data_IF_145925452505
#
_entry.id   IF_145925452505
#
_cell.length_a   1.000
_cell.length_b   1.000
_cell.length_c   1.000
_cell.angle_alpha   90.00
_cell.angle_beta   90.00
_cell.angle_gamma   90.00
#
_symmetry.space_group_name_H-M   'P 1'
#
loop_
_entity.id
_entity.type
_entity.pdbx_description
1 polymer ?
#
# COMPACT_ATOMS: atom_id res chain seq x y z
N UNK A 1 28.17 5.02 8.03
CA UNK A 1 26.76 5.14 8.03
C UNK A 1 26.21 3.63 7.58
N UNK A 2 25.41 2.76 8.83
CA UNK A 2 24.80 1.33 8.07
C UNK A 2 23.38 2.18 6.89
N UNK A 3 23.47 1.45 6.09
CA UNK A 3 22.21 1.49 5.20
C UNK A 3 21.72 0.75 6.03
N UNK A 4 20.00 1.31 6.12
CA UNK A 4 18.79 0.28 6.04
C UNK A 4 18.33 -0.93 5.53
N UNK A 5 18.24 -2.21 6.31
CA UNK A 5 18.18 -3.12 5.29
C UNK A 5 16.95 -3.07 4.47
N UNK A 6 16.90 -3.60 2.97
CA UNK A 6 15.97 -3.27 2.63
C UNK A 6 15.17 -4.77 2.23
N UNK A 7 13.82 -4.57 2.92
CA UNK A 7 13.33 -6.30 2.79
C UNK A 7 11.92 -5.86 1.11
N UNK A 8 12.52 -7.04 0.45
CA UNK A 8 11.33 -7.21 -0.76
C UNK A 8 10.17 -8.04 -0.47
N UNK A 9 9.00 -7.03 -0.28
CA UNK A 9 7.97 -8.15 -0.31
C UNK A 9 7.19 -7.46 -1.26
N UNK A 10 5.92 -8.66 -1.75
CA UNK A 10 5.29 -8.79 -2.88
C UNK A 10 3.89 -9.46 -2.15
N UNK A 11 3.07 -8.04 -2.98
CA UNK A 11 1.50 -8.22 -2.49
C UNK A 11 0.60 -8.37 -3.55
N UNK A 12 -0.50 -8.93 -3.53
CA UNK A 12 -1.62 -9.21 -4.31
C UNK A 12 -2.66 -8.18 -3.67
N UNK A 13 -3.67 -6.92 -4.69
CA UNK A 13 -4.06 -6.29 -4.16
C UNK A 13 -5.54 -6.17 -5.03
N UNK A 14 -6.42 -5.60 -4.71
CA UNK A 14 -7.65 -5.64 -5.49
C UNK A 14 -7.09 -4.30 -6.58
N UNK A 15 -7.55 -4.60 -7.90
CA UNK A 15 -8.09 -3.26 -8.87
C UNK A 15 -8.07 -2.40 -8.49
N UNK A 16 -8.86 -1.70 -7.77
CA UNK A 16 -9.28 -0.95 -7.71
C UNK A 16 -8.12 0.07 -6.34
N UNK A 17 -7.67 -0.79 -5.33
CA UNK A 17 -6.43 -0.38 -5.09
C UNK A 17 -4.90 -0.04 -5.78
N UNK A 18 -4.92 -0.82 -6.86
CA UNK A 18 -3.73 -0.30 -7.79
C UNK A 18 -4.25 0.99 -8.56
N UNK A 19 -5.60 1.06 -9.03
CA UNK A 19 -6.03 2.36 -8.73
C UNK A 19 -5.84 3.64 -8.63
N UNK A 20 -6.22 3.26 -7.47
CA UNK A 20 -5.87 4.21 -6.25
C UNK A 20 -4.57 4.74 -5.96
N UNK A 21 -3.67 3.78 -5.95
CA UNK A 21 -2.30 4.40 -6.19
C UNK A 21 -1.69 4.90 -7.20
N UNK A 22 -2.27 4.57 -8.36
CA UNK A 22 -1.31 5.36 -9.68
C UNK A 22 -2.04 6.75 -9.72
N UNK A 23 -3.58 6.33 -9.35
CA UNK A 23 -4.07 8.46 -8.99
C UNK A 23 -3.13 9.12 -7.89
N UNK A 24 -3.06 8.46 -6.99
CA UNK A 24 -1.96 9.20 -5.85
C UNK A 24 -0.82 9.67 -6.40
N UNK A 25 0.01 8.76 -7.20
CA UNK A 25 1.43 8.96 -8.01
C UNK A 25 1.04 10.29 -8.99
N UNK A 26 -0.41 10.17 -9.88
CA UNK A 26 -0.49 10.99 -11.01
C UNK A 26 -0.31 12.71 -9.98
N UNK A 27 -1.19 12.50 -8.76
CA UNK A 27 -1.32 13.90 -8.00
C UNK A 27 -0.24 14.92 -7.53
N UNK A 28 0.69 13.56 -7.29
CA UNK A 28 2.36 14.09 -6.96
C UNK A 28 2.89 14.42 -7.84
N UNK A 29 2.71 13.79 -9.54
CA UNK A 29 3.37 14.59 -10.87
C UNK A 29 2.73 15.98 -11.35
N UNK A 30 1.18 15.88 -11.11
CA UNK A 30 0.71 17.09 -10.80
C UNK A 30 1.23 18.35 -10.17
N UNK A 31 2.05 17.94 -9.00
CA UNK A 31 2.43 18.66 -7.91
C UNK A 31 4.11 18.78 -8.17
N UNK A 32 4.87 18.45 -9.31
CA UNK A 32 5.63 18.19 -9.84
C UNK A 32 6.80 17.37 -9.09
N UNK A 33 6.01 16.52 -8.66
CA UNK A 33 6.72 15.34 -7.65
C UNK A 33 6.61 13.82 -8.37
N UNK A 34 7.76 13.22 -8.85
CA UNK A 34 7.71 11.87 -9.91
C UNK A 34 7.45 10.89 -8.68
N UNK A 35 6.64 10.64 -8.24
CA UNK A 35 6.66 9.29 -6.90
C UNK A 35 6.56 8.48 -6.90
N UNK A 36 7.39 6.95 -6.29
CA UNK A 36 7.49 5.77 -6.75
C UNK A 36 6.40 5.19 -6.21
N UNK A 37 5.56 3.53 -6.61
CA UNK A 37 4.67 3.16 -6.13
C UNK A 37 5.21 2.43 -4.63
N UNK A 38 6.60 2.80 -4.03
CA UNK A 38 7.23 2.27 -3.02
C UNK A 38 7.24 3.27 -2.01
N UNK A 39 6.93 4.58 -2.60
CA UNK A 39 6.97 5.92 -1.75
C UNK A 39 5.28 6.44 -0.86
N UNK A 40 4.44 5.66 -2.00
CA UNK A 40 3.18 6.37 -1.91
C UNK A 40 2.55 5.20 -1.06
N UNK A 41 3.03 3.39 -0.97
CA UNK A 41 3.10 2.99 0.11
C UNK A 41 3.41 3.00 1.51
N UNK A 42 4.95 3.61 1.37
CA UNK A 42 5.67 3.61 2.96
C UNK A 42 4.39 4.69 3.56
N UNK A 43 4.88 6.10 2.77
CA UNK A 43 3.33 7.34 3.05
C UNK A 43 2.09 6.28 3.67
N UNK A 44 2.01 6.04 2.86
CA UNK A 44 0.46 5.50 3.75
C UNK A 44 0.66 4.81 4.96
N UNK A 45 1.67 3.93 4.86
CA UNK A 45 1.99 3.15 6.41
C UNK A 45 2.09 3.92 7.20
N UNK A 46 3.21 5.43 7.09
CA UNK A 46 3.23 6.08 7.88
C UNK A 46 2.15 6.99 8.41
N UNK A 47 1.33 7.54 7.93
CA UNK A 47 0.23 8.02 8.01
C UNK A 47 -0.98 6.99 8.79
N UNK A 48 -0.97 5.71 8.52
CA UNK A 48 -1.91 5.09 9.33
C UNK A 48 -1.46 4.67 10.88
N UNK A 49 0.10 4.68 10.56
CA UNK A 49 1.03 4.30 12.02
C UNK A 49 0.99 5.82 12.92
N UNK A 50 0.48 7.07 12.61
CA UNK A 50 0.08 8.55 13.00
C UNK A 50 -1.13 8.78 13.73
N UNK A 51 -2.03 7.75 12.95
CA UNK A 51 -3.63 7.77 13.67
C UNK A 51 -3.71 7.09 14.60
N UNK A 52 -4.88 7.77 15.54
CA UNK A 52 -5.38 7.17 16.71
C UNK A 52 -5.98 5.66 16.78
N UNK A 53 -5.41 4.44 17.56
CA UNK A 53 -5.96 3.29 17.73
C UNK A 53 -7.32 2.98 17.11
N UNK A 54 -8.16 3.38 17.53
CA UNK A 54 -9.71 3.20 16.82
C UNK A 54 -9.43 3.75 15.54
N UNK A 55 -9.46 4.28 15.26
CA UNK A 55 -9.45 4.91 13.81
C UNK A 55 -8.73 3.85 12.91
N UNK A 56 -7.57 4.03 13.31
CA UNK A 56 -6.85 2.72 12.72
C UNK A 56 -7.13 1.44 12.25
N UNK A 57 -8.10 0.89 13.26
CA UNK A 57 -8.29 -0.08 13.61
C UNK A 57 -10.00 0.16 12.60
N UNK A 58 -10.73 1.36 12.73
CA UNK A 58 -11.77 1.12 11.79
C UNK A 58 -11.36 1.60 10.23
N UNK A 59 -10.40 1.84 9.66
CA UNK A 59 -9.85 2.08 8.29
C UNK A 59 -9.35 0.59 7.97
N UNK A 60 -8.96 -0.16 8.89
CA UNK A 60 -8.60 -1.58 8.58
C UNK A 60 -9.67 -2.50 8.15
N UNK A 61 -10.83 -1.91 9.17
CA UNK A 61 -12.01 -2.96 9.44
C UNK A 61 -12.51 -2.75 7.89
N UNK A 62 -12.98 -1.37 7.45
CA UNK A 62 -13.40 -1.52 5.81
C UNK A 62 -12.71 -2.09 4.70
N UNK A 63 -11.88 -2.42 4.63
CA UNK A 63 -10.87 -3.08 3.59
C UNK A 63 -11.44 -4.15 3.75
N UNK A 64 -12.09 -4.49 2.06
CA UNK A 64 -12.47 -5.72 1.37
C UNK A 64 -11.61 -6.83 1.24
N UNK A 65 -11.65 -7.69 2.32
CA UNK A 65 -10.49 -8.74 1.72
C UNK A 65 -10.62 -9.32 0.43
N UNK A 66 -9.26 -9.72 0.62
CA UNK A 66 -8.94 -9.92 -0.96
C UNK A 66 -9.05 -11.43 -1.18
N UNK A 67 -9.76 -11.91 -1.62
CA UNK A 67 -9.48 -13.11 -2.00
C UNK A 67 -8.33 -13.48 -2.81
N UNK A 68 -7.76 -14.26 -2.43
CA UNK A 68 -6.34 -14.30 -3.33
C UNK A 68 -7.20 -16.06 -3.44
N UNK A 69 -6.90 -16.00 -4.48
CA UNK A 69 -6.87 -17.33 -5.25
C UNK A 69 -5.51 -17.96 -5.56
N UNK A 70 -5.54 -18.54 -4.33
CA UNK A 70 -4.19 -19.66 -3.76
C UNK A 70 -4.44 -20.78 -5.11
N UNK A 71 -3.52 -20.96 -5.76
CA UNK A 71 -3.47 -21.80 -7.04
C UNK A 71 -3.58 -23.28 -6.09
N UNK A 72 -4.55 -24.15 -6.40
CA UNK A 72 -4.46 -25.54 -5.67
C UNK A 72 -2.91 -25.96 -6.11
N UNK A 73 -2.94 -26.38 -4.72
CA UNK A 73 -1.17 -27.06 -4.98
C UNK A 73 -1.13 -28.28 -6.26
N UNK A 74 -0.73 -28.14 -6.87
CA UNK A 74 -0.44 -29.33 -7.85
C UNK A 74 0.19 -30.46 -7.50
N UNK A 75 -0.34 -31.81 -7.35
CA UNK A 75 -0.06 -32.86 -6.76
C UNK A 75 1.32 -32.89 -7.47
#
# INVERSE_FOLDING_TARGET
MKREKVVRDTFTMPRSDYETIAALKQRCLDAGVDAKKSEVLRAAVLLLASEPTERMLATIAALKPVKTGRPPRSK
#
